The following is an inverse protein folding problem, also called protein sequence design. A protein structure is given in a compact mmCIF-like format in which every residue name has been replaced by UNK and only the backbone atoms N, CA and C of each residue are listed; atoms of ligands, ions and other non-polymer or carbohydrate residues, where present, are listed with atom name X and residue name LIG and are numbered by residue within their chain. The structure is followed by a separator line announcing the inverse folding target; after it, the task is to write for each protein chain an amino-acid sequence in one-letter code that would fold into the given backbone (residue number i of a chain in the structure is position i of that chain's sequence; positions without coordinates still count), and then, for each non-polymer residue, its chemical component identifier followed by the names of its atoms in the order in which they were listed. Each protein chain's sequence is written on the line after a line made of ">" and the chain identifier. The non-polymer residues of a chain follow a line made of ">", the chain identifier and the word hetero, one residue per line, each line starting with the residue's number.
data_IF_075225481892
#
_entry.id   IF_075225481892
#
_cell.length_a   1.000
_cell.length_b   1.000
_cell.length_c   1.000
_cell.angle_alpha   90.00
_cell.angle_beta   90.00
_cell.angle_gamma   90.00
#
_symmetry.space_group_name_H-M   'P 1'
#
loop_
_entity.id
_entity.type
_entity.pdbx_description
1 polymer ?
#
# COMPACT_ATOMS: atom_id res chain seq x y z
N UNK A 1 11.61 -2.20 16.18
CA UNK A 1 10.63 -2.48 17.06
C UNK A 1 9.87 -0.70 16.94
N UNK A 2 9.63 0.41 16.59
CA UNK A 2 8.84 1.24 16.29
C UNK A 2 7.64 0.65 15.38
N UNK A 3 8.23 0.29 14.07
CA UNK A 3 7.14 -0.24 13.17
C UNK A 3 6.09 -1.44 13.77
N UNK A 4 6.57 -2.41 14.69
CA UNK A 4 6.07 -3.46 15.48
C UNK A 4 4.45 -2.34 15.98
N UNK A 5 4.93 -1.51 16.55
CA UNK A 5 3.92 -0.80 17.51
C UNK A 5 2.75 -0.15 16.93
N UNK A 6 3.41 0.49 16.13
CA UNK A 6 2.53 1.04 14.73
C UNK A 6 1.24 -0.10 14.26
N UNK A 7 2.13 -0.87 13.60
CA UNK A 7 1.36 -1.91 13.03
C UNK A 7 0.32 -2.53 14.16
N UNK A 8 0.83 -2.79 15.22
CA UNK A 8 -0.22 -3.12 16.37
C UNK A 8 -1.46 -2.16 16.94
N UNK A 9 -1.14 -1.26 16.78
CA UNK A 9 -1.92 -0.24 17.90
C UNK A 9 -2.98 0.17 16.80
N UNK A 10 -2.87 0.07 15.57
CA UNK A 10 -3.93 0.27 14.32
C UNK A 10 -4.87 -0.95 14.08
N UNK A 11 -3.64 -2.00 13.89
CA UNK A 11 -4.90 -3.50 13.23
C UNK A 11 -5.67 -3.95 14.92
N UNK A 12 -4.98 -3.80 16.21
CA UNK A 12 -5.57 -4.61 17.32
C UNK A 12 -6.72 -4.01 17.49
N UNK A 13 -7.48 -2.66 17.31
CA UNK A 13 -8.95 -2.24 17.21
C UNK A 13 -10.08 -2.90 16.40
N UNK A 14 -9.87 -4.06 15.72
CA UNK A 14 -10.69 -5.03 14.66
C UNK A 14 -10.94 -6.27 14.62
N UNK A 15 -10.48 -6.65 15.77
CA UNK A 15 -10.24 -8.17 15.77
C UNK A 15 -11.43 -8.31 17.33
N UNK A 16 -12.05 -8.10 17.35
CA UNK A 16 -13.26 -8.58 18.62
C UNK A 16 -14.04 -9.86 18.21
N UNK A 17 -13.65 -10.90 17.29
CA UNK A 17 -14.32 -12.14 16.65
C UNK A 17 -13.33 -12.83 16.09
N UNK A 18 -13.79 -14.07 16.32
CA UNK A 18 -12.81 -15.68 15.97
C UNK A 18 -12.21 -15.57 14.42
N UNK A 19 -12.29 -15.09 13.64
CA UNK A 19 -11.39 -14.98 12.15
C UNK A 19 -10.55 -13.39 12.32
N UNK A 20 -9.64 -14.36 11.85
CA UNK A 20 -7.63 -13.12 11.42
C UNK A 20 -8.47 -12.35 10.28
N UNK A 21 -8.49 -10.76 10.48
CA UNK A 21 -8.33 -10.07 9.45
C UNK A 21 -7.51 -10.65 8.34
N UNK A 22 -7.87 -9.79 6.98
CA UNK A 22 -6.78 -10.12 6.06
C UNK A 22 -5.52 -8.93 6.33
N UNK A 23 -5.57 -8.02 7.31
CA UNK A 23 -4.27 -7.55 7.61
C UNK A 23 -4.13 -8.04 8.95
N UNK A 24 -4.92 -8.84 9.40
CA UNK A 24 -3.59 -9.60 10.39
C UNK A 24 -2.90 -11.06 9.84
N UNK A 25 -3.18 -11.68 9.06
CA UNK A 25 -2.54 -12.26 7.63
C UNK A 25 -1.55 -11.88 7.00
N UNK A 26 -1.56 -10.38 6.77
CA UNK A 26 -0.36 -9.53 6.29
C UNK A 26 0.84 -8.84 7.48
N UNK A 27 0.51 -8.70 8.50
CA UNK A 27 0.80 -8.39 9.68
C UNK A 27 1.95 -9.95 9.98
N UNK A 28 1.15 -11.08 10.40
CA UNK A 28 1.67 -12.32 10.68
C UNK A 28 2.48 -12.82 9.77
N UNK A 29 2.64 -12.45 8.41
CA UNK A 29 3.74 -12.94 7.70
C UNK A 29 4.59 -12.13 7.34
N UNK A 30 4.51 -10.65 8.14
CA UNK A 30 5.73 -9.82 7.93
C UNK A 30 6.47 -10.42 9.26
N UNK A 31 5.78 -10.88 10.17
CA UNK A 31 6.55 -11.03 11.58
C UNK A 31 7.21 -12.37 12.06
N UNK A 32 6.62 -13.61 11.02
CA UNK A 32 7.23 -14.95 10.60
C UNK A 32 8.20 -14.95 9.58
N UNK A 33 8.26 -14.37 8.99
CA UNK A 33 9.21 -14.38 7.79
C UNK A 33 10.09 -13.37 7.65
N UNK A 34 10.57 -12.34 8.68
CA UNK A 34 11.70 -10.84 8.69
C UNK A 34 12.23 -10.65 7.67
N UNK A 35 13.34 -11.96 7.89
CA UNK A 35 14.56 -12.00 7.03
C UNK A 35 14.81 -12.15 5.64
N UNK A 36 13.31 -13.06 5.24
CA UNK A 36 12.94 -13.85 3.85
C UNK A 36 12.86 -12.69 2.86
N UNK A 37 12.99 -12.79 1.66
CA UNK A 37 12.61 -12.56 0.64
C UNK A 37 10.85 -12.01 0.54
N UNK A 38 10.32 -11.13 -0.31
CA UNK A 38 9.03 -10.61 0.00
C UNK A 38 8.27 -10.64 -1.49
N UNK A 39 9.17 -9.67 -2.34
CA UNK A 39 8.66 -8.78 -3.45
C UNK A 39 9.79 -8.59 -4.18
N UNK A 40 10.25 -9.05 -5.37
CA UNK A 40 11.08 -8.97 -6.12
C UNK A 40 10.79 -8.41 -7.54
N UNK A 41 11.35 -7.69 -7.90
CA UNK A 41 11.03 -6.87 -8.77
C UNK A 41 12.29 -7.81 -10.04
N UNK A 42 11.42 -7.69 -11.54
CA UNK A 42 12.80 -7.98 -12.41
C UNK A 42 13.82 -7.34 -12.98
N UNK A 43 15.01 -7.96 -12.63
CA UNK A 43 16.07 -7.77 -13.00
C UNK A 43 16.17 -6.38 -12.20
N UNK A 44 15.57 -6.14 -10.85
CA UNK A 44 15.30 -5.21 -10.32
C UNK A 44 16.32 -5.61 -8.67
N UNK A 45 15.46 -4.92 -7.49
CA UNK A 45 15.87 -4.75 -6.40
C UNK A 45 14.77 -5.91 -5.82
N UNK A 46 15.12 -6.78 -5.18
CA UNK A 46 14.65 -7.97 -3.71
C UNK A 46 14.21 -7.28 -2.59
N UNK A 47 12.82 -7.01 -2.46
CA UNK A 47 12.80 -6.29 -0.61
C UNK A 47 12.14 -7.62 0.18
N UNK A 48 12.97 -7.27 1.21
CA UNK A 48 12.92 -8.52 2.32
C UNK A 48 11.57 -7.86 3.08
N UNK A 49 10.87 -8.61 4.06
CA UNK A 49 9.62 -8.87 4.39
C UNK A 49 9.81 -7.60 5.28
N UNK A 50 11.02 -7.47 6.11
CA UNK A 50 11.42 -6.10 6.63
C UNK A 50 11.88 -4.88 5.97
N UNK A 51 11.80 -5.09 5.20
CA UNK A 51 11.97 -3.92 3.69
C UNK A 51 11.08 -3.21 3.42
N UNK A 52 9.87 -4.34 2.87
CA UNK A 52 8.29 -3.98 2.98
C UNK A 52 7.58 -3.11 4.39
N UNK A 53 8.18 -3.56 5.65
CA UNK A 53 7.23 -3.57 6.78
C UNK A 53 7.19 -1.75 7.00
N UNK A 54 9.31 -1.66 6.74
CA UNK A 54 9.49 -0.58 6.96
C UNK A 54 9.11 0.77 6.12
N UNK A 55 8.54 -0.06 4.94
CA UNK A 55 8.24 1.17 4.23
C UNK A 55 6.93 1.19 3.57
N UNK A 56 5.95 0.25 4.23
CA UNK A 56 4.28 0.55 4.91
C UNK A 56 4.59 1.65 5.96
N UNK A 57 5.91 1.41 6.98
CA UNK A 57 5.34 2.30 8.29
C UNK A 57 5.93 3.55 7.37
N UNK A 58 6.69 3.94 6.71
CA UNK A 58 7.07 5.55 6.38
C UNK A 58 5.48 6.17 5.33
N UNK A 59 4.89 4.74 4.48
CA UNK A 59 3.94 5.49 3.86
C UNK A 59 2.69 5.86 4.73
N UNK A 60 2.29 4.94 6.22
CA UNK A 60 1.61 5.36 6.69
C UNK A 60 1.96 6.89 7.37
N UNK A 61 2.50 6.90 8.35
CA UNK A 61 3.25 8.29 8.71
C UNK A 61 2.84 9.29 7.78
N UNK A 62 3.13 9.08 6.13
CA UNK A 62 2.86 10.16 5.03
C UNK A 62 1.61 10.26 4.97
N UNK A 63 0.61 9.08 4.84
CA UNK A 63 -0.93 8.88 4.66
C UNK A 63 -1.49 10.37 5.95
N UNK A 64 -1.06 10.02 7.29
CA UNK A 64 -1.58 10.72 8.61
C UNK A 64 -1.21 11.97 8.49
N UNK A 65 0.35 12.78 7.68
CA UNK A 65 0.33 13.69 8.05
C UNK A 65 -0.50 14.48 6.67
N UNK A 66 -0.57 13.82 5.65
CA UNK A 66 -1.43 14.46 4.33
C UNK A 66 -2.91 14.26 4.70
N UNK A 67 -3.61 13.92 5.67
CA UNK A 67 -4.84 14.09 6.38
C UNK A 67 -5.88 12.82 5.65
N UNK A 68 -4.93 11.98 5.43
CA UNK A 68 -6.06 10.64 4.79
C UNK A 68 -6.61 9.63 6.28
N UNK A 69 -7.59 9.70 6.36
CA UNK A 69 -8.11 8.99 7.14
C UNK A 69 -8.91 7.04 6.83
N UNK A 70 -9.04 6.43 7.90
CA UNK A 70 -10.01 5.74 7.39
C UNK A 70 -11.07 5.57 6.25
N UNK A 71 -11.02 4.92 5.49
CA UNK A 71 -12.04 4.92 4.60
C UNK A 71 -11.80 5.72 3.35
N UNK A 72 -11.06 6.49 3.26
CA UNK A 72 -10.47 7.96 2.18
C UNK A 72 -10.02 6.47 1.28
N UNK A 73 -9.68 7.14 -0.10
CA UNK A 73 -9.84 6.65 -1.05
C UNK A 73 -7.60 7.60 -1.43
N UNK A 74 -6.76 5.90 -2.14
CA UNK A 74 -5.46 6.83 -2.85
C UNK A 74 -5.86 5.87 -3.72
N UNK A 75 -5.42 6.35 -4.80
CA UNK A 75 -5.37 5.90 -6.08
C UNK A 75 -3.69 5.55 -6.71
N UNK A 76 -3.75 4.30 -7.13
CA UNK A 76 -2.31 3.76 -7.29
C UNK A 76 -2.37 3.54 -8.95
N UNK A 77 -1.18 4.46 -9.93
CA UNK A 77 -1.08 4.80 -11.35
C UNK A 77 0.11 3.85 -11.31
N UNK A 78 0.63 2.47 -12.30
CA UNK A 78 1.88 2.18 -12.54
C UNK A 78 2.17 0.60 -12.76
N UNK A 79 3.16 0.51 -13.43
CA UNK A 79 3.27 -1.21 -13.72
C UNK A 79 3.60 -1.44 -12.74
N UNK A 80 3.46 -3.12 -12.86
CA UNK A 80 3.40 -3.98 -11.27
C UNK A 80 4.88 -3.99 -11.48
N UNK A 81 5.08 -3.46 -9.69
CA UNK A 81 6.61 -3.29 -9.48
C UNK A 81 6.66 -3.63 -7.67
N UNK A 82 7.77 -4.26 -7.34
CA UNK A 82 8.08 -3.99 -5.74
C UNK A 82 7.43 -2.64 -4.79
N UNK A 83 7.69 -1.77 -5.33
CA UNK A 83 7.02 -0.81 -4.81
C UNK A 83 5.35 -0.11 -5.30
N UNK A 84 4.84 -0.67 -6.03
CA UNK A 84 3.89 -0.76 -6.38
C UNK A 84 2.83 -1.82 -5.73
N UNK A 85 3.14 -2.64 -5.50
CA UNK A 85 2.70 -3.68 -4.11
C UNK A 85 2.50 -3.13 -2.69
N UNK A 86 3.94 -2.47 -2.39
CA UNK A 86 3.85 -2.11 -1.15
C UNK A 86 3.27 -0.68 -0.97
N UNK A 87 2.69 0.21 -2.32
CA UNK A 87 2.08 0.56 -1.47
C UNK A 87 0.81 0.73 -1.72
N UNK A 88 0.03 -0.36 -2.59
CA UNK A 88 -1.06 -1.30 -1.91
C UNK A 88 -1.45 -1.74 -1.20
N UNK A 89 -0.76 -2.27 -0.20
CA UNK A 89 -0.22 -3.29 0.81
C UNK A 89 -0.49 -1.91 2.22
N UNK A 90 0.35 -0.96 1.86
CA UNK A 90 0.50 0.23 2.50
C UNK A 90 -1.30 0.45 2.98
N UNK A 91 -1.61 0.81 1.34
CA UNK A 91 -3.44 1.50 2.05
C UNK A 91 -4.18 0.84 2.60
N UNK A 92 -4.01 -0.60 2.29
CA UNK A 92 -5.14 -1.58 2.84
C UNK A 92 -4.95 -1.55 4.43
N UNK A 93 -3.48 -1.54 4.87
CA UNK A 93 -2.96 -1.44 6.01
C UNK A 93 -3.40 -0.61 6.97
N UNK A 94 -3.54 0.82 6.44
CA UNK A 94 -3.63 1.88 6.89
C UNK A 94 -5.16 2.08 7.20
N UNK A 95 -5.98 0.85 6.54
CA UNK A 95 -7.03 1.08 6.06
C UNK A 95 -8.26 2.23 5.03
N UNK A 96 -7.22 2.86 4.20
CA UNK A 96 -7.58 3.12 3.32
C UNK A 96 -8.09 2.38 2.07
N UNK A 97 -8.56 2.76 1.14
CA UNK A 97 -9.36 2.21 -0.23
C UNK A 97 -8.46 2.45 -0.98
N UNK A 98 -7.23 1.05 -1.47
CA UNK A 98 -6.91 1.31 -3.04
C UNK A 98 -7.29 1.51 -4.40
N UNK A 99 -7.13 2.59 -4.91
CA UNK A 99 -7.79 2.31 -6.72
C UNK A 99 -6.53 1.97 -7.15
N UNK A 100 -6.74 0.98 -8.04
CA UNK A 100 -5.23 0.50 -8.73
C UNK A 100 -6.15 1.23 -10.24
N UNK A 101 -4.62 2.28 -10.79
CA UNK A 101 -5.17 2.56 -12.22
C UNK A 101 -4.36 1.58 -13.46
N UNK A 102 -4.39 1.15 -14.50
CA UNK A 102 -3.59 0.67 -15.25
C UNK A 102 -2.89 1.91 -16.24
N UNK A 103 -1.90 1.33 -16.25
CA UNK A 103 -0.46 2.47 -16.73
C UNK A 103 -0.68 2.46 -17.92
N UNK A 104 -1.20 1.87 -19.08
CA UNK A 104 -1.49 1.99 -20.05
C UNK A 104 -2.88 2.92 -20.57
N UNK A 105 -3.88 3.26 -19.72
CA UNK A 105 -4.83 3.81 -20.46
C UNK A 105 -4.46 5.18 -20.13
N UNK A 106 -5.27 5.95 -21.06
CA UNK A 106 -4.90 7.27 -21.92
C UNK A 106 -5.05 8.02 -20.77
N UNK A 107 -3.97 9.38 -20.98
CA UNK A 107 -4.28 10.26 -19.71
C UNK A 107 -5.39 10.85 -19.60
N UNK A 108 -6.37 10.35 -20.07
CA UNK A 108 -8.06 10.94 -20.25
C UNK A 108 -8.61 10.27 -19.65
N UNK A 109 -8.28 8.96 -19.72
CA UNK A 109 -9.32 7.77 -18.74
C UNK A 109 -8.42 7.62 -17.31
N UNK A 110 -7.26 7.69 -17.20
CA UNK A 110 -7.06 8.25 -15.69
C UNK A 110 -7.65 9.10 -15.38
N UNK A 111 -7.31 10.97 -16.10
CA UNK A 111 -8.14 11.78 -15.17
C UNK A 111 -9.84 11.05 -14.93
N UNK A 112 -10.41 10.33 -15.56
CA UNK A 112 -11.65 10.46 -15.40
C UNK A 112 -11.90 9.23 -14.42
N UNK A 113 -11.09 8.38 -13.74
CA UNK A 113 -11.08 7.38 -13.03
C UNK A 113 -10.49 8.07 -11.57
N UNK A 114 -9.20 9.05 -11.81
CA UNK A 114 -8.77 9.36 -10.77
C UNK A 114 -10.00 10.45 -9.76
N UNK A 115 -10.33 11.21 -10.88
CA UNK A 115 -11.58 12.52 -10.39
C UNK A 115 -12.87 11.43 -9.97
N UNK A 116 -13.05 10.45 -10.78
CA UNK A 116 -14.64 10.18 -10.09
C UNK A 116 -14.39 9.29 -8.74
N UNK A 117 -12.72 8.59 -8.33
CA UNK A 117 -12.36 7.98 -7.67
C UNK A 117 -12.79 8.59 -6.32
N UNK A 118 -12.78 10.34 -6.24
CA UNK A 118 -12.19 11.12 -5.38
C UNK A 118 -11.59 10.93 -4.33
N UNK A 119 -10.27 10.46 -5.00
CA UNK A 119 -8.86 9.99 -4.05
C UNK A 119 -8.36 11.36 -3.72
N UNK A 120 -7.73 10.94 -2.40
CA UNK A 120 -7.26 11.80 -1.36
C UNK A 120 -5.71 12.36 -2.19
N UNK A 121 -4.73 11.29 -2.46
CA UNK A 121 -3.55 10.76 -2.94
C UNK A 121 -3.68 10.61 -4.52
N UNK A 122 -2.50 10.26 -4.94
CA UNK A 122 -2.37 9.65 -6.79
C UNK A 122 -0.74 9.46 -6.23
N UNK A 123 -0.50 7.75 -5.71
CA UNK A 123 0.71 7.42 -6.58
C UNK A 123 1.05 6.84 -8.21
N UNK A 124 1.96 7.40 -8.38
CA UNK A 124 2.31 7.15 -9.93
C UNK A 124 3.86 6.72 -10.37
N UNK A 125 3.74 5.64 -11.14
CA UNK A 125 5.18 4.91 -11.52
C UNK A 125 5.95 5.49 -12.07
N UNK A 126 7.39 5.56 -12.34
CA UNK A 126 8.23 5.95 -13.35
C UNK A 126 7.42 6.43 -14.77
N UNK A 127 6.49 5.18 -15.20
CA UNK A 127 6.28 5.46 -16.77
C UNK A 127 4.85 4.82 -16.81
N UNK A 128 4.06 6.21 -16.85
CA UNK A 128 2.85 6.43 -16.96
C UNK A 128 2.39 6.92 -17.73
N UNK A 129 1.40 6.59 -19.10
CA UNK A 129 0.85 7.11 -20.63
C UNK A 129 1.80 7.29 -21.26
N UNK A 130 1.99 6.23 -22.44
CA UNK A 130 3.17 6.86 -23.63
C UNK A 130 2.49 8.45 -24.25
N UNK A 131 2.74 9.57 -24.70
CA UNK A 131 2.70 10.51 -25.13
C UNK A 131 3.10 9.87 -27.19
#
# INVERSE_FOLDING_TARGET
>A
MQVMIYLCTNLLFLCNGKIPSFNSFIEKSIIDNWDLDALTDYQGVTLQYKDVARKIEKLHIMFENSGVVKGDKIAICGRNSANWAVAFIATLTYGAVAVPVLHEFTPEQVYNIVNHSEAKLLFVGDVVATT
#
